data_IF_971084470447
#
_entry.id   IF_971084470447
#
_cell.length_a   1.000
_cell.length_b   1.000
_cell.length_c   1.000
_cell.angle_alpha   90.00
_cell.angle_beta   90.00
_cell.angle_gamma   90.00
#
_symmetry.space_group_name_H-M   'P 1'
#
loop_
_entity.id
_entity.type
_entity.pdbx_description
1 polymer ?
#
# COMPACT_ATOMS: atom_id res chain seq x y z
N UNK A 1 -5.68 12.17 -11.18
CA UNK A 1 -6.02 12.83 -9.73
C UNK A 1 -4.99 13.76 -9.69
N UNK A 2 -5.05 14.49 -9.04
CA UNK A 2 -4.30 15.74 -8.48
C UNK A 2 -3.19 15.10 -7.56
N UNK A 3 -1.84 16.03 -7.46
CA UNK A 3 -1.04 15.55 -6.71
C UNK A 3 -1.32 15.63 -5.28
N UNK A 4 -2.76 17.17 -4.44
CA UNK A 4 -3.27 17.25 -3.49
C UNK A 4 -4.02 16.21 -3.14
N UNK A 5 -4.68 15.49 -3.78
CA UNK A 5 -5.14 14.10 -4.05
C UNK A 5 -4.16 13.27 -3.16
N UNK A 6 -3.58 12.96 -3.88
CA UNK A 6 -2.61 12.10 -3.66
C UNK A 6 -1.66 12.30 -2.15
N UNK A 7 -1.33 13.58 -2.20
CA UNK A 7 -0.87 13.92 -0.54
C UNK A 7 -1.83 13.65 0.54
N UNK A 8 -2.93 13.74 0.24
CA UNK A 8 -4.25 13.77 1.49
C UNK A 8 -4.14 12.16 1.84
N UNK A 9 -4.23 10.93 0.92
CA UNK A 9 -4.87 10.07 0.83
C UNK A 9 -2.72 9.36 1.29
N UNK A 10 -2.14 9.87 0.79
CA UNK A 10 -0.37 9.36 1.84
C UNK A 10 -0.54 9.95 3.13
N UNK A 11 -1.09 10.94 3.65
CA UNK A 11 -1.08 11.24 5.10
C UNK A 11 -2.61 10.64 5.88
N UNK A 12 -3.20 10.17 5.37
CA UNK A 12 -3.72 9.12 5.83
C UNK A 12 -3.54 7.64 6.00
N UNK A 13 -2.83 7.21 5.23
CA UNK A 13 -2.29 6.16 5.36
C UNK A 13 -0.97 5.94 6.60
N UNK A 14 0.15 7.16 6.26
CA UNK A 14 0.92 7.19 7.04
C UNK A 14 1.37 8.89 6.85
N UNK A 15 2.77 8.97 7.50
CA UNK A 15 3.23 10.64 6.76
C UNK A 15 4.16 10.36 5.40
N UNK A 16 3.16 11.22 4.61
CA UNK A 16 3.55 11.27 3.04
C UNK A 16 4.69 12.14 2.75
N UNK A 17 6.07 10.98 2.15
CA UNK A 17 7.66 11.62 1.52
C UNK A 17 7.49 12.13 0.71
N UNK A 18 6.47 11.51 -0.32
CA UNK A 18 6.58 11.99 -2.04
C UNK A 18 5.42 11.57 -2.56
N UNK A 19 5.16 12.13 -3.60
CA UNK A 19 3.70 11.88 -4.59
C UNK A 19 4.18 11.45 -6.01
N UNK A 20 4.40 10.73 -6.48
CA UNK A 20 4.98 10.71 -7.88
C UNK A 20 4.00 11.64 -9.39
N UNK A 21 4.83 12.63 -9.40
CA UNK A 21 4.26 13.61 -10.59
C UNK A 21 4.73 13.65 -11.80
N UNK A 22 3.97 14.32 -13.01
CA UNK A 22 4.29 14.40 -14.53
C UNK A 22 4.61 16.05 -14.14
N UNK A 23 5.52 16.09 -15.37
CA UNK A 23 5.81 17.46 -15.99
C UNK A 23 4.77 18.56 -15.68
N UNK A 24 3.42 18.03 -16.32
CA UNK A 24 2.01 19.08 -15.78
C UNK A 24 1.58 18.96 -14.48
N UNK A 25 2.15 18.54 -13.33
CA UNK A 25 1.41 17.95 -11.88
C UNK A 25 0.78 18.02 -12.10
N UNK A 26 0.49 16.77 -12.84
CA UNK A 26 -0.53 15.26 -12.65
C UNK A 26 -0.04 13.60 -12.27
N UNK A 27 -1.19 13.14 -11.77
CA UNK A 27 -0.54 11.94 -11.18
C UNK A 27 -0.03 10.68 -12.41
N UNK A 28 0.84 10.71 -12.64
CA UNK A 28 1.35 9.58 -13.90
C UNK A 28 0.76 8.08 -13.84
N UNK A 29 0.16 8.02 -14.71
CA UNK A 29 -0.19 6.49 -15.31
C UNK A 29 -1.55 6.24 -14.84
N UNK A 30 -1.60 4.55 -14.86
CA UNK A 30 -2.53 3.95 -14.27
C UNK A 30 -2.98 4.19 -12.66
N UNK A 31 -2.10 4.43 -11.96
CA UNK A 31 -1.44 4.07 -10.58
C UNK A 31 -1.01 5.11 -10.37
N UNK A 32 -1.84 5.63 -8.58
CA UNK A 32 -1.41 7.14 -8.31
C UNK A 32 -0.09 5.80 -7.11
N UNK A 33 1.19 6.99 -7.44
CA UNK A 33 2.51 6.26 -6.53
C UNK A 33 2.57 7.02 -6.05
N UNK A 34 2.33 6.96 -4.16
CA UNK A 34 2.94 7.78 -3.47
C UNK A 34 4.06 6.68 -2.35
N UNK A 35 4.88 7.96 -1.65
CA UNK A 35 5.92 7.09 -1.09
C UNK A 35 5.52 7.96 0.61
N UNK A 36 5.18 6.74 1.24
CA UNK A 36 4.72 6.57 2.92
C UNK A 36 5.51 6.01 3.80
N UNK A 37 5.61 6.76 4.71
CA UNK A 37 6.40 6.26 5.96
C UNK A 37 5.45 5.78 6.99
N UNK A 38 5.60 4.18 6.94
CA UNK A 38 4.46 3.44 7.46
C UNK A 38 5.01 2.78 8.77
N UNK A 39 4.12 3.05 9.34
CA UNK A 39 4.55 2.19 11.26
C UNK A 39 4.41 0.57 10.88
N UNK A 40 5.16 0.20 10.71
CA UNK A 40 5.80 -1.84 10.74
C UNK A 40 4.80 -2.79 11.68
N UNK A 41 4.75 -1.92 12.93
CA UNK A 41 4.51 -2.66 13.87
C UNK A 41 2.78 -2.38 13.89
N UNK A 42 1.77 -2.15 12.90
CA UNK A 42 0.81 -2.19 12.52
C UNK A 42 0.39 -2.96 11.35
N UNK A 43 -0.85 -3.58 11.29
CA UNK A 43 -1.27 -4.30 9.82
C UNK A 43 -1.08 -3.66 8.82
N UNK A 44 -0.89 -3.61 7.90
CA UNK A 44 -0.99 -3.52 6.40
C UNK A 44 -2.09 -2.91 5.97
N UNK A 45 -2.24 -1.77 5.69
CA UNK A 45 -3.99 -1.14 4.90
C UNK A 45 -4.32 -1.67 3.54
N UNK A 46 -5.39 -2.52 3.30
CA UNK A 46 -5.75 -3.25 2.16
C UNK A 46 -6.64 -2.30 1.29
N UNK A 47 -7.78 -1.99 1.89
CA UNK A 47 -8.28 -1.08 1.13
C UNK A 47 -8.58 0.53 2.52
N UNK A 48 -8.84 1.46 1.72
CA UNK A 48 -9.63 2.51 2.19
C UNK A 48 -10.70 3.64 1.66
N UNK A 49 -11.11 3.62 2.33
CA UNK A 49 -13.15 4.73 1.89
C UNK A 49 -12.53 6.23 1.86
N UNK A 50 -13.00 6.44 0.78
CA UNK A 50 -12.77 7.97 0.77
C UNK A 50 -14.18 8.73 0.56
N UNK A 51 -14.41 9.59 1.06
CA UNK A 51 -15.91 10.52 0.96
C UNK A 51 -15.08 11.59 0.27
N UNK A 52 -15.94 12.08 -0.74
CA UNK A 52 -15.61 13.36 -1.29
C UNK A 52 -17.01 14.30 -0.97
N UNK A 53 -18.13 13.86 -1.31
CA UNK A 53 -19.53 14.49 -0.85
C UNK A 53 -19.97 13.76 -0.46
N UNK A 54 -21.57 14.10 0.07
CA UNK A 54 -22.60 13.18 0.44
C UNK A 54 -23.16 11.72 -0.51
N UNK A 55 -22.87 12.11 -1.80
CA UNK A 55 -23.22 11.16 -2.67
C UNK A 55 -21.98 10.15 -3.67
N UNK A 56 -20.72 10.48 -3.12
CA UNK A 56 -19.42 10.32 -3.77
C UNK A 56 -18.78 9.45 -3.40
N UNK A 57 -18.46 8.16 -3.19
CA UNK A 57 -17.49 7.23 -2.12
C UNK A 57 -16.85 6.13 -3.12
N UNK A 58 -15.84 7.02 -3.06
CA UNK A 58 -14.20 5.99 -3.30
C UNK A 58 -13.82 4.99 -2.59
N UNK A 59 -13.56 3.50 -3.25
CA UNK A 59 -12.55 2.73 -2.45
C UNK A 59 -11.62 2.83 -3.04
N UNK A 60 -10.52 3.03 -2.23
CA UNK A 60 -8.86 2.89 -2.36
C UNK A 60 -8.39 1.35 -2.30
N UNK A 61 -8.12 0.49 -3.33
CA UNK A 61 -7.12 -0.73 -3.02
C UNK A 61 -5.74 0.20 -2.97
N UNK A 62 -4.77 -0.92 -1.88
CA UNK A 62 -3.56 -0.49 -2.09
C UNK A 62 -2.33 -1.10 -2.41
N UNK A 63 -1.69 -1.21 -2.94
CA UNK A 63 -0.15 -2.19 -3.18
C UNK A 63 0.60 -1.94 -3.23
N UNK A 64 1.89 -2.20 -2.50
CA UNK A 64 2.77 -1.97 -1.62
C UNK A 64 4.05 -2.65 -2.75
N UNK A 65 4.85 -1.55 -3.12
CA UNK A 65 5.92 -1.41 -4.19
C UNK A 65 7.36 -2.09 -2.57
N UNK A 66 7.94 -3.06 -3.27
CA UNK A 66 9.35 -3.60 -2.41
C UNK A 66 9.07 -4.23 -0.87
N UNK A 67 7.49 -4.40 -0.93
CA UNK A 67 6.72 -5.02 0.07
C UNK A 67 8.24 -5.82 0.76
N UNK A 68 8.17 -6.16 1.79
CA UNK A 68 9.18 -7.37 2.54
C UNK A 68 8.43 -8.58 2.68
N UNK A 69 9.00 -9.41 3.15
CA UNK A 69 8.12 -11.06 3.91
C UNK A 69 7.01 -10.39 4.68
N UNK A 70 5.97 -10.76 4.89
CA UNK A 70 5.24 -10.10 5.92
C UNK A 70 4.05 -11.35 6.29
N UNK A 71 3.37 -11.71 7.62
CA UNK A 71 2.22 -12.70 8.34
C UNK A 71 1.03 -12.07 7.73
N UNK A 72 1.30 -12.94 7.12
CA UNK A 72 -0.50 -13.05 5.94
C UNK A 72 -1.51 -13.21 6.87
N UNK A 73 -1.18 -13.72 8.27
CA UNK A 73 -2.50 -14.03 8.77
C UNK A 73 -2.72 -12.42 10.02
N UNK A 74 -2.12 -12.06 10.68
CA UNK A 74 -2.42 -10.84 10.60
C UNK A 74 -1.78 -9.42 9.85
N UNK A 75 -0.97 -9.19 8.93
CA UNK A 75 -0.98 -7.78 8.06
C UNK A 75 0.40 -7.49 8.39
N UNK A 76 1.53 -8.15 9.84
CA UNK A 76 2.46 -7.45 10.23
C UNK A 76 3.92 -7.68 9.25
N UNK A 77 4.47 -6.56 9.14
CA UNK A 77 6.31 -7.01 8.81
C UNK A 77 7.47 -7.77 9.98
N UNK A 78 8.00 -8.49 9.69
CA UNK A 78 9.01 -9.16 9.84
C UNK A 78 9.10 -10.27 11.40
N UNK A 79 8.06 -10.90 10.76
CA UNK A 79 7.78 -12.67 11.04
C UNK A 79 6.47 -13.27 9.93
N UNK A 80 6.63 -14.83 9.95
CA UNK A 80 5.78 -15.43 9.10
C UNK A 80 4.56 -15.89 9.97
N UNK A 81 3.67 -16.54 9.18
CA UNK A 81 2.72 -16.85 10.11
C UNK A 81 2.88 -17.42 11.20
N UNK A 82 3.95 -18.60 10.93
CA UNK A 82 3.93 -19.77 11.91
C UNK A 82 4.89 -19.31 13.53
N UNK A 83 5.08 -17.92 13.20
CA UNK A 83 5.61 -17.33 14.43
C UNK A 83 4.71 -16.65 14.81
N UNK A 84 3.45 -16.04 14.33
CA UNK A 84 2.81 -15.34 14.63
C UNK A 84 1.74 -15.50 15.58
N UNK A 85 2.01 -14.73 16.93
CA UNK A 85 1.81 -14.58 18.13
C UNK A 85 -0.36 -14.26 18.39
N UNK A 86 -0.61 -13.87 17.62
CA UNK A 86 -1.45 -13.47 17.26
C UNK A 86 -2.87 -14.60 16.59
N UNK A 87 -2.22 -15.24 16.10
CA UNK A 87 -3.03 -16.54 15.14
C UNK A 87 -3.53 -17.47 16.15
N UNK A 88 -2.74 -17.47 17.51
CA UNK A 88 -3.12 -18.20 18.40
C UNK A 88 -4.72 -17.84 18.77
N UNK A 89 -5.21 -17.09 18.44
CA UNK A 89 -6.87 -16.58 18.56
C UNK A 89 -7.73 -16.44 17.43
N UNK A 90 -7.00 -16.87 16.49
CA UNK A 90 -7.70 -16.89 15.15
C UNK A 90 -7.66 -18.33 14.46
N UNK A 91 -7.00 -19.46 14.71
CA UNK A 91 -6.59 -21.02 14.26
C UNK A 91 -8.29 -21.53 14.99
N UNK A 92 -9.22 -21.23 14.95
CA UNK A 92 -10.36 -22.40 14.01
C UNK A 92 -11.30 -22.65 13.04
N UNK A 93 -11.42 -21.11 12.41
CA UNK A 93 -12.30 -21.11 11.47
C UNK A 93 -12.38 -20.27 9.74
N UNK A 94 -11.07 -19.49 9.77
CA UNK A 94 -11.26 -18.58 8.52
C UNK A 94 -10.36 -19.94 7.60
N UNK A 95 -11.12 -20.15 6.38
CA UNK A 95 -10.43 -20.53 5.33
C UNK A 95 -10.02 -20.09 4.30
N UNK A 96 -10.22 -18.77 4.38
CA UNK A 96 -9.49 -17.22 3.45
C UNK A 96 -8.51 -16.64 4.48
N UNK A 97 -6.80 -16.74 3.90
CA UNK A 97 -6.39 -15.58 4.89
C UNK A 97 -6.56 -14.27 4.87
N UNK A 98 -6.42 -13.28 5.68
CA UNK A 98 -7.05 -12.30 5.82
C UNK A 98 -5.85 -10.72 4.88
N UNK A 99 -4.39 -11.72 4.41
CA UNK A 99 -4.00 -10.69 3.44
C UNK A 99 -3.06 -12.14 2.64
N UNK A 100 -2.31 -11.53 1.36
CA UNK A 100 -2.07 -12.80 0.78
C UNK A 100 -0.74 -11.68 -0.31
N UNK A 101 -0.46 -12.83 -1.25
CA UNK A 101 0.75 -12.00 -2.10
C UNK A 101 -0.04 -10.86 -3.19
N UNK A 102 -1.34 -10.79 -3.17
CA UNK A 102 -1.96 -9.81 -3.71
C UNK A 102 -1.76 -8.49 -3.63
N UNK A 103 -1.14 -8.22 -2.51
CA UNK A 103 -0.46 -6.65 -1.91
C UNK A 103 0.64 -6.16 -2.45
N UNK A 104 1.65 -7.25 -2.86
CA UNK A 104 2.69 -7.24 -3.65
C UNK A 104 2.40 -6.22 -4.73
N UNK A 105 2.90 -5.16 -5.48
CA UNK A 105 2.60 -4.56 -6.42
C UNK A 105 3.11 -5.67 -7.54
N UNK A 106 2.77 -5.67 -8.70
CA UNK A 106 3.36 -6.31 -9.91
C UNK A 106 4.05 -5.69 -10.06
N UNK A 107 5.78 -5.77 -10.21
CA UNK A 107 6.31 -4.97 -11.28
C UNK A 107 5.86 -4.95 -12.75
N UNK A 108 5.25 -3.73 -12.54
CA UNK A 108 5.42 -3.77 -14.12
C UNK A 108 6.53 -2.95 -14.88
N UNK A 109 7.83 -3.69 -15.16
CA UNK A 109 8.69 -2.87 -15.72
C UNK A 109 8.10 -1.94 -16.74
N UNK A 110 8.40 -0.72 -16.26
CA UNK A 110 7.61 -0.05 -17.12
C UNK A 110 8.84 0.27 -18.79
N UNK A 111 8.66 -0.32 -19.46
CA UNK A 111 9.21 0.57 -20.68
C UNK A 111 9.83 1.31 -20.43
N UNK A 112 11.19 1.81 -20.17
CA UNK A 112 11.65 3.26 -19.92
C UNK A 112 12.04 3.85 -19.16
N UNK A 113 12.89 3.51 -18.21
CA UNK A 113 14.03 4.62 -17.72
C UNK A 113 15.00 3.72 -16.70
N UNK A 114 16.19 3.75 -17.32
CA UNK A 114 17.32 3.00 -16.72
C UNK A 114 17.24 4.77 -15.32
N UNK A 115 16.85 3.82 -14.19
CA UNK A 115 17.81 4.81 -12.66
C UNK A 115 19.29 4.41 -12.98
N UNK A 116 20.06 5.30 -13.19
CA UNK A 116 22.10 5.48 -12.88
C UNK A 116 22.16 5.15 -11.88
N UNK A 117 23.18 4.45 -11.06
CA UNK A 117 23.49 4.74 -9.78
C UNK A 117 23.71 6.22 -9.32
N UNK A 118 23.54 6.71 -8.84
CA UNK A 118 23.53 8.27 -7.95
C UNK A 118 25.20 7.73 -7.44
N UNK A 119 25.58 7.93 -7.74
CA UNK A 119 27.40 8.32 -7.16
C UNK A 119 27.93 8.88 -5.78
#
# INVERSE_FOLDING_TARGET
MTVTIGRQIGNRLGQCIDVMEGADGECLGRYLRIRVRLDVTKPLRRVMKLQFDHSLEAVIEFKYERLPDFCYACGRIGHVVKECKVVGAIEKEAKEKPYGSWLHSKFEVGRGRTISPRK
#
